data_IF_837373169745
#
_entry.id   IF_837373169745
#
_cell.length_a   1.000
_cell.length_b   1.000
_cell.length_c   1.000
_cell.angle_alpha   90.00
_cell.angle_beta   90.00
_cell.angle_gamma   90.00
#
_symmetry.space_group_name_H-M   'P 1'
#
loop_
_entity.id
_entity.type
_entity.pdbx_description
1 polymer ?
#
# COMPACT_ATOMS: atom_id res chain seq x y z
N UNK A 1 24.57 -27.17 -13.01
CA UNK A 1 24.76 -26.34 -12.21
C UNK A 1 25.34 -26.17 -10.96
N UNK A 2 25.94 -25.83 -10.36
CA UNK A 2 26.58 -25.61 -8.69
C UNK A 2 25.58 -25.73 -7.95
N UNK A 3 24.08 -25.37 -8.24
CA UNK A 3 23.26 -25.55 -7.54
C UNK A 3 22.81 -27.38 -7.25
N UNK A 4 22.94 -28.02 -8.34
CA UNK A 4 22.31 -29.56 -8.00
C UNK A 4 23.42 -30.50 -7.23
N UNK A 5 24.52 -29.41 -6.41
CA UNK A 5 25.45 -30.29 -5.52
C UNK A 5 24.90 -30.07 -4.24
N UNK A 6 23.98 -28.80 -3.79
CA UNK A 6 24.18 -28.45 -2.67
C UNK A 6 23.21 -29.35 -2.12
N UNK A 7 23.56 -29.73 -1.25
CA UNK A 7 22.84 -31.13 0.45
C UNK A 7 22.01 -30.09 1.44
N UNK A 8 21.61 -30.74 2.28
CA UNK A 8 21.29 -30.06 3.60
C UNK A 8 22.70 -30.32 4.41
N UNK A 9 23.47 -30.68 4.52
CA UNK A 9 24.70 -30.22 4.83
C UNK A 9 25.54 -28.96 5.07
N UNK A 10 25.83 -28.33 3.80
CA UNK A 10 26.23 -27.51 3.69
C UNK A 10 25.18 -26.25 3.71
N UNK A 11 23.89 -26.31 3.96
CA UNK A 11 23.04 -25.53 4.28
C UNK A 11 23.59 -25.27 6.03
N UNK A 12 23.34 -26.86 6.73
CA UNK A 12 23.38 -26.22 7.82
C UNK A 12 25.00 -25.92 8.46
N UNK A 13 26.09 -26.10 7.75
CA UNK A 13 27.01 -25.37 7.74
C UNK A 13 27.31 -23.89 7.82
N UNK A 14 26.36 -23.45 6.74
CA UNK A 14 26.42 -22.14 6.78
C UNK A 14 25.48 -21.22 7.36
N UNK A 15 24.17 -22.01 8.13
CA UNK A 15 23.69 -21.73 8.68
C UNK A 15 24.07 -21.53 10.45
N UNK A 16 25.52 -22.16 10.67
CA UNK A 16 26.83 -22.02 11.68
C UNK A 16 27.39 -21.23 11.43
N UNK A 17 28.16 -21.02 10.43
CA UNK A 17 28.59 -19.67 9.73
C UNK A 17 27.76 -18.78 10.41
N UNK A 18 26.77 -18.27 10.19
CA UNK A 18 25.91 -17.22 9.98
C UNK A 18 26.37 -17.15 11.93
N UNK A 19 25.71 -18.04 12.29
CA UNK A 19 25.97 -17.72 13.62
C UNK A 19 27.09 -17.21 14.55
N UNK A 20 27.94 -17.83 13.75
CA UNK A 20 29.63 -17.28 14.75
C UNK A 20 29.76 -16.06 14.21
N UNK A 21 29.58 -15.78 13.00
CA UNK A 21 29.93 -14.51 12.09
C UNK A 21 29.41 -13.74 12.60
N UNK A 22 27.67 -13.39 12.35
CA UNK A 22 26.65 -12.69 11.80
C UNK A 22 26.26 -12.55 10.15
N UNK A 23 25.38 -11.51 9.95
CA UNK A 23 25.08 -11.13 8.69
C UNK A 23 25.86 -9.84 7.80
N UNK A 24 26.73 -10.14 7.29
CA UNK A 24 27.23 -8.86 6.62
C UNK A 24 26.55 -7.67 6.03
N UNK A 25 27.15 -6.57 6.34
CA UNK A 25 26.09 -5.22 5.51
C UNK A 25 25.58 -5.37 4.07
N UNK A 26 24.35 -5.42 3.84
CA UNK A 26 23.54 -5.42 2.58
C UNK A 26 23.23 -6.91 2.38
N UNK A 27 23.71 -8.23 3.19
CA UNK A 27 23.40 -9.42 2.86
C UNK A 27 21.76 -9.55 3.75
N UNK A 28 21.78 -8.75 4.24
CA UNK A 28 19.88 -9.39 5.03
C UNK A 28 19.05 -9.62 4.09
N UNK A 29 17.60 -10.23 4.44
CA UNK A 29 17.04 -10.12 3.62
C UNK A 29 15.82 -9.51 3.40
N UNK A 30 15.00 -9.25 2.24
CA UNK A 30 14.22 -8.51 1.94
C UNK A 30 12.56 -8.95 2.16
N UNK A 31 12.58 -9.94 2.11
CA UNK A 31 11.38 -10.67 1.72
C UNK A 31 10.90 -11.98 2.44
N UNK A 32 11.91 -12.78 2.53
CA UNK A 32 11.62 -14.34 2.95
C UNK A 32 12.55 -14.11 4.08
N UNK A 33 12.44 -15.42 4.72
CA UNK A 33 13.49 -16.02 6.13
C UNK A 33 13.68 -17.48 5.83
N UNK A 34 14.67 -17.84 6.06
CA UNK A 34 15.02 -19.14 6.48
C UNK A 34 14.52 -19.91 7.76
N UNK A 35 13.55 -20.74 8.09
CA UNK A 35 13.61 -20.82 9.27
C UNK A 35 14.84 -22.07 9.97
N UNK A 36 15.49 -22.21 11.11
CA UNK A 36 16.00 -23.40 11.67
C UNK A 36 16.29 -23.12 13.07
N UNK A 37 15.92 -24.42 13.55
CA UNK A 37 15.35 -24.46 15.42
C UNK A 37 15.66 -23.01 15.65
N UNK A 38 14.37 -22.87 15.44
CA UNK A 38 13.69 -21.17 16.31
C UNK A 38 14.35 -20.27 15.68
N UNK A 39 15.19 -20.20 14.77
CA UNK A 39 16.45 -19.23 14.63
C UNK A 39 16.18 -18.64 12.53
N UNK A 40 16.22 -17.53 12.33
CA UNK A 40 15.91 -16.95 10.88
C UNK A 40 17.31 -16.46 10.34
N UNK A 41 17.19 -16.70 9.05
CA UNK A 41 18.35 -16.33 8.65
C UNK A 41 18.00 -15.92 6.78
N UNK A 42 18.59 -15.34 5.91
CA UNK A 42 18.67 -14.89 5.31
C UNK A 42 18.80 -15.38 4.01
N UNK A 43 17.86 -16.08 3.26
CA UNK A 43 17.95 -17.50 2.35
C UNK A 43 18.86 -17.18 1.46
N UNK A 44 18.82 -16.64 0.57
CA UNK A 44 19.84 -16.03 -0.31
C UNK A 44 21.34 -16.37 0.12
N UNK A 45 21.65 -15.61 1.61
CA UNK A 45 22.89 -15.69 1.99
C UNK A 45 23.57 -17.13 2.31
N UNK A 46 22.48 -17.77 2.69
CA UNK A 46 23.06 -19.30 3.49
C UNK A 46 23.03 -19.77 2.13
N UNK A 47 22.57 -19.86 1.03
CA UNK A 47 22.32 -20.77 -0.71
C UNK A 47 23.90 -19.80 -0.85
N UNK A 48 24.18 -18.71 -1.19
CA UNK A 48 25.50 -18.39 -1.52
C UNK A 48 26.69 -18.92 -0.65
N UNK A 49 26.96 -19.34 0.74
CA UNK A 49 27.42 -19.43 2.04
C UNK A 49 27.85 -20.95 1.40
N UNK A 50 26.64 -22.03 1.17
CA UNK A 50 26.41 -23.16 0.97
C UNK A 50 27.72 -23.75 0.02
N UNK A 51 27.90 -23.00 -0.98
CA UNK A 51 28.51 -23.00 -2.45
C UNK A 51 30.07 -23.13 -2.17
N UNK A 52 30.61 -22.13 -0.70
CA UNK A 52 31.73 -22.25 0.06
C UNK A 52 32.24 -23.66 0.74
N UNK A 53 31.31 -24.17 1.22
CA UNK A 53 31.39 -25.82 1.72
C UNK A 53 31.39 -26.86 0.39
N UNK A 54 30.87 -26.37 -0.59
CA UNK A 54 31.29 -26.89 -1.91
C UNK A 54 32.53 -27.00 -2.99
N UNK A 55 32.89 -25.88 -2.85
CA UNK A 55 33.64 -25.34 -4.66
C UNK A 55 34.96 -24.19 -3.32
N UNK A 56 34.90 -24.31 -2.35
CA UNK A 56 36.05 -23.34 -1.69
C UNK A 56 35.86 -22.06 -1.52
N UNK A 57 35.14 -21.28 -2.25
CA UNK A 57 34.96 -19.93 -2.79
C UNK A 57 33.15 -19.74 -2.40
N UNK A 58 32.85 -18.76 -2.16
CA UNK A 58 30.99 -17.92 -1.42
C UNK A 58 30.93 -17.56 -3.39
N UNK A 59 29.47 -18.13 -3.33
CA UNK A 59 28.74 -17.76 -4.44
C UNK A 59 28.54 -16.30 -4.69
N UNK A 60 29.12 -15.62 -5.80
CA UNK A 60 28.70 -14.24 -5.78
C UNK A 60 27.17 -14.08 -6.27
N UNK A 61 26.52 -13.36 -5.73
CA UNK A 61 25.02 -12.29 -5.37
C UNK A 61 24.62 -12.54 -6.94
N UNK A 62 25.61 -11.85 -7.85
CA UNK A 62 25.01 -11.81 -9.35
C UNK A 62 24.71 -13.39 -9.93
N UNK A 63 25.07 -14.25 -9.49
CA UNK A 63 25.27 -15.64 -10.45
C UNK A 63 23.61 -16.42 -9.71
N UNK A 64 22.86 -15.63 -8.64
CA UNK A 64 21.36 -16.40 -8.47
C UNK A 64 20.89 -15.42 -9.14
N UNK A 65 19.45 -15.82 -9.53
CA UNK A 65 18.75 -14.79 -10.73
C UNK A 65 17.76 -14.41 -9.81
N UNK A 66 17.26 -14.54 -8.52
CA UNK A 66 16.47 -14.15 -7.46
C UNK A 66 16.38 -14.39 -6.09
N UNK A 67 15.75 -14.10 -5.57
CA UNK A 67 15.23 -14.84 -3.83
C UNK A 67 14.39 -15.55 -3.83
N UNK A 68 13.96 -15.88 -4.87
CA UNK A 68 12.85 -16.94 -5.24
C UNK A 68 13.40 -18.59 -5.51
N UNK A 69 14.79 -18.35 -6.50
CA UNK A 69 15.70 -19.94 -6.69
C UNK A 69 16.05 -20.08 -5.62
N UNK A 70 16.54 -19.02 -4.47
CA UNK A 70 17.31 -19.49 -2.91
C UNK A 70 15.98 -20.15 -2.31
N UNK A 71 14.76 -19.78 -2.22
CA UNK A 71 13.73 -20.30 -1.62
C UNK A 71 13.52 -21.41 -2.01
N UNK A 72 13.70 -22.00 -2.94
CA UNK A 72 13.05 -23.29 -4.18
C UNK A 72 13.89 -24.31 -3.39
N UNK A 73 15.53 -24.10 -3.79
CA UNK A 73 16.35 -25.20 -3.00
C UNK A 73 16.20 -25.49 -1.06
N UNK A 74 16.25 -24.75 -0.43
CA UNK A 74 15.69 -24.36 0.93
C UNK A 74 14.91 -25.82 0.98
N UNK A 75 13.03 -25.07 0.72
CA UNK A 75 12.42 -25.89 0.80
C UNK A 75 12.41 -27.54 -0.09
N UNK A 76 13.20 -27.45 -1.25
CA UNK A 76 13.40 -28.81 -1.93
C UNK A 76 14.23 -29.78 -1.16
N UNK A 77 15.26 -29.16 -0.43
CA UNK A 77 15.92 -29.51 1.01
C UNK A 77 15.23 -29.73 2.63
N UNK A 78 14.11 -29.51 2.49
CA UNK A 78 12.77 -29.95 3.89
C UNK A 78 13.22 -28.57 4.57
N UNK A 79 13.74 -27.21 4.15
CA UNK A 79 13.43 -26.06 5.29
C UNK A 79 12.43 -25.32 4.96
N UNK A 80 12.08 -24.67 6.19
CA UNK A 80 10.43 -24.22 5.86
C UNK A 80 10.94 -22.22 6.04
N UNK A 81 10.20 -21.76 4.71
CA UNK A 81 10.47 -20.48 4.34
C UNK A 81 9.36 -19.74 5.23
N UNK A 82 9.88 -18.79 5.39
CA UNK A 82 8.96 -17.95 6.38
C UNK A 82 9.12 -16.37 5.35
N UNK A 83 7.48 -16.07 5.73
CA UNK A 83 7.48 -14.70 4.92
C UNK A 83 7.82 -13.42 6.09
N UNK A 84 8.25 -12.25 5.88
CA UNK A 84 8.81 -11.56 6.56
C UNK A 84 7.54 -10.69 7.04
N UNK A 85 6.63 -10.30 6.27
CA UNK A 85 5.43 -9.83 6.75
C UNK A 85 4.17 -11.00 7.37
N UNK A 86 4.58 -11.85 7.94
CA UNK A 86 3.99 -12.91 8.51
C UNK A 86 4.85 -12.43 10.33
N UNK A 87 5.61 -12.01 10.40
CA UNK A 87 6.47 -11.89 11.46
C UNK A 87 6.01 -10.49 12.09
N UNK A 88 5.92 -10.76 13.66
CA UNK A 88 5.24 -9.32 14.29
C UNK A 88 6.27 -8.46 14.63
N UNK A 89 5.92 -7.43 15.21
CA UNK A 89 7.29 -6.14 14.62
C UNK A 89 8.31 -5.96 15.82
N UNK A 90 7.97 -6.79 17.22
CA UNK A 90 9.22 -7.18 17.57
C UNK A 90 10.40 -7.68 17.06
N UNK A 91 9.55 -9.28 16.53
CA UNK A 91 10.75 -10.05 15.83
C UNK A 91 11.33 -9.41 15.06
N UNK A 92 10.94 -8.24 13.73
CA UNK A 92 11.43 -7.62 12.64
C UNK A 92 12.70 -7.08 13.22
N UNK A 93 12.30 -6.27 14.67
CA UNK A 93 13.41 -5.39 15.08
C UNK A 93 14.77 -5.92 15.30
N UNK A 94 14.29 -7.29 16.51
CA UNK A 94 15.33 -7.74 16.43
C UNK A 94 15.90 -8.53 15.91
N UNK A 95 15.51 -9.22 14.65
CA UNK A 95 16.35 -9.40 13.40
C UNK A 95 16.86 -8.09 12.82
N UNK A 96 16.08 -6.79 12.74
CA UNK A 96 17.31 -6.18 12.28
C UNK A 96 18.47 -5.54 12.58
N UNK A 97 18.47 -5.61 14.03
CA UNK A 97 19.58 -4.92 15.05
C UNK A 97 20.65 -6.23 14.59
N UNK A 98 20.34 -7.39 13.99
CA UNK A 98 21.27 -8.58 13.87
C UNK A 98 21.31 -8.08 12.32
N UNK A 99 21.65 -7.51 11.32
CA UNK A 99 21.53 -7.88 10.01
C UNK A 99 20.81 -8.37 8.89
N UNK A 100 20.17 -9.74 10.01
CA UNK A 100 18.99 -10.58 9.40
C UNK A 100 18.03 -10.05 8.32
N UNK A 101 17.09 -8.91 8.92
CA UNK A 101 16.20 -8.10 7.97
C UNK A 101 16.93 -7.01 7.30
N UNK A 102 16.77 -6.66 6.63
CA UNK A 102 16.76 -4.96 5.79
C UNK A 102 15.27 -4.49 5.92
N UNK A 103 14.82 -3.90 6.99
CA UNK A 103 13.59 -3.43 7.43
C UNK A 103 13.11 -1.99 6.06
N UNK A 104 14.62 -1.35 5.88
CA UNK A 104 14.49 -0.59 4.39
C UNK A 104 13.72 -0.99 3.20
N UNK A 105 13.14 -2.13 3.33
CA UNK A 105 12.76 -3.21 2.00
C UNK A 105 11.90 -4.13 2.05
N UNK A 106 10.93 -4.33 3.57
CA UNK A 106 10.11 -5.25 3.81
C UNK A 106 8.60 -5.05 3.36
N UNK A 107 8.22 -3.61 2.72
CA UNK A 107 7.27 -3.27 2.24
C UNK A 107 7.49 -2.95 0.82
N UNK A 108 7.05 -4.25 -0.57
CA UNK A 108 7.84 -3.99 -1.80
C UNK A 108 6.82 -2.61 -2.71
N UNK A 109 5.66 -2.10 -2.27
CA UNK A 109 5.36 -1.41 -2.85
C UNK A 109 3.60 -1.31 -2.75
N UNK A 110 3.16 0.36 -2.89
CA UNK A 110 2.10 0.91 -2.16
C UNK A 110 0.54 -0.43 -2.60
N UNK A 111 1.01 -1.31 -3.37
CA UNK A 111 0.20 -1.96 -4.13
C UNK A 111 -0.14 -3.19 -3.12
N UNK A 112 0.45 -3.78 -1.94
CA UNK A 112 0.27 -5.04 -1.54
C UNK A 112 -0.85 -5.47 -0.92
N UNK A 113 -1.25 -6.41 -1.47
CA UNK A 113 -2.67 -6.81 -0.66
C UNK A 113 -2.66 -7.50 0.72
N UNK A 114 -1.73 -7.72 1.18
CA UNK A 114 -1.78 -7.91 2.53
C UNK A 114 -1.56 -6.82 3.70
N UNK A 115 -1.69 -5.47 2.86
CA UNK A 115 -1.63 -4.10 3.71
C UNK A 115 -3.54 -4.16 3.48
N UNK A 116 -3.77 -4.49 2.05
CA UNK A 116 -5.35 -4.47 1.91
C UNK A 116 -6.07 -5.11 2.55
N UNK A 117 -5.65 -6.22 3.14
CA UNK A 117 -6.52 -7.38 3.57
C UNK A 117 -6.45 -7.08 5.45
N UNK A 118 -4.85 -6.72 5.90
CA UNK A 118 -4.95 -5.79 7.38
C UNK A 118 -5.65 -4.73 7.82
N UNK A 119 -5.90 -3.66 6.25
CA UNK A 119 -6.89 -2.88 6.57
C UNK A 119 -8.22 -3.13 6.48
N UNK A 120 -8.54 -4.16 5.57
CA UNK A 120 -10.06 -4.65 5.24
C UNK A 120 -10.17 -5.13 7.22
N UNK A 121 -8.98 -5.96 7.54
CA UNK A 121 -9.63 -6.56 9.25
C UNK A 121 -9.36 -5.86 10.26
N UNK A 122 -8.69 -4.76 10.15
CA UNK A 122 -8.62 -3.21 11.49
C UNK A 122 -10.54 -2.83 10.92
N UNK A 123 -10.65 -2.80 9.90
CA UNK A 123 -11.66 -1.70 9.74
C UNK A 123 -13.06 -2.62 9.71
N UNK A 124 -13.07 -3.99 9.36
CA UNK A 124 -13.82 -5.19 10.18
C UNK A 124 -13.90 -4.88 12.22
N UNK A 125 -12.91 -5.09 12.49
CA UNK A 125 -12.58 -5.32 13.98
C UNK A 125 -12.97 -3.98 14.73
N UNK A 126 -12.87 -2.78 14.28
CA UNK A 126 -13.53 -1.36 14.99
C UNK A 126 -15.12 -1.33 14.63
N UNK A 127 -15.30 -1.18 13.20
CA UNK A 127 -16.58 -0.90 13.12
C UNK A 127 -17.56 -1.96 12.93
N UNK A 128 -17.29 -3.42 12.53
CA UNK A 128 -18.28 -4.39 11.91
C UNK A 128 -18.15 -4.59 10.80
N UNK A 129 -19.14 -4.61 10.39
CA UNK A 129 -19.38 -4.77 8.44
C UNK A 129 -19.02 -3.84 7.83
N UNK A 130 -18.42 -4.02 6.78
CA UNK A 130 -18.12 -3.26 5.77
C UNK A 130 -18.50 -3.73 4.44
N UNK A 131 -18.28 -3.05 3.11
CA UNK A 131 -18.27 -3.45 1.78
C UNK A 131 -16.88 -2.78 0.98
N UNK A 132 -16.19 -3.76 0.63
CA UNK A 132 -15.17 -3.77 -0.40
C UNK A 132 -15.99 -2.87 -1.63
N UNK A 133 -14.80 -2.09 -2.28
CA UNK A 133 -15.00 -2.24 -3.60
C UNK A 133 -16.44 -1.50 -3.92
N UNK A 134 -16.67 -0.38 -2.69
CA UNK A 134 -18.68 -0.02 -3.15
C UNK A 134 -18.70 0.68 -3.94
N UNK A 135 -19.47 1.03 -4.86
CA UNK A 135 -20.32 1.39 -5.80
C UNK A 135 -21.30 2.48 -5.24
N UNK A 136 -20.97 3.53 -5.89
CA UNK A 136 -21.88 4.62 -5.55
C UNK A 136 -22.74 5.26 -6.64
N UNK A 137 -23.51 5.31 -6.86
CA UNK A 137 -24.35 5.27 -8.16
C UNK A 137 -24.87 6.89 -8.61
N UNK A 138 -23.66 7.67 -8.85
CA UNK A 138 -23.76 8.92 -9.31
C UNK A 138 -22.95 9.22 -10.39
N UNK A 139 -23.49 9.94 -11.51
CA UNK A 139 -22.97 10.53 -12.83
C UNK A 139 -21.60 11.17 -12.25
N UNK A 140 -20.33 11.48 -13.47
CA UNK A 140 -19.67 11.71 -13.97
C UNK A 140 -19.08 12.96 -14.02
N UNK A 141 -20.47 13.51 -14.74
CA UNK A 141 -19.98 15.18 -15.60
C UNK A 141 -20.49 15.96 -14.51
N UNK A 142 -20.31 17.62 -14.41
CA UNK A 142 -20.50 18.91 -13.68
C UNK A 142 -22.22 18.58 -13.74
N UNK A 143 -22.98 18.40 -15.45
CA UNK A 143 -23.57 19.03 -15.44
C UNK A 143 -24.77 17.67 -14.65
N UNK A 144 -24.45 16.86 -14.69
CA UNK A 144 -25.05 15.35 -13.21
C UNK A 144 -25.24 15.94 -11.75
N UNK A 145 -24.80 17.30 -11.26
CA UNK A 145 -24.50 17.90 -10.33
C UNK A 145 -25.78 18.88 -10.02
N UNK A 146 -26.07 19.70 -11.28
CA UNK A 146 -26.64 20.57 -11.52
C UNK A 146 -27.61 20.92 -9.84
N UNK A 147 -28.34 20.42 -9.64
CA UNK A 147 -29.52 20.70 -8.48
C UNK A 147 -28.63 20.31 -7.02
N UNK A 148 -27.60 20.31 -7.15
CA UNK A 148 -26.64 20.19 -6.01
C UNK A 148 -26.46 21.57 -5.65
N UNK A 149 -25.94 21.51 -4.06
CA UNK A 149 -25.60 23.12 -3.48
C UNK A 149 -24.18 23.37 -4.29
N UNK A 150 -23.34 22.62 -4.82
CA UNK A 150 -21.94 22.34 -5.52
C UNK A 150 -21.26 22.33 -6.51
N UNK A 151 -22.36 22.32 -7.61
CA UNK A 151 -22.61 22.69 -8.80
C UNK A 151 -21.64 23.62 -9.43
N UNK A 152 -21.34 24.65 -8.95
CA UNK A 152 -20.74 25.72 -9.38
C UNK A 152 -19.14 25.54 -8.64
N UNK A 153 -19.01 24.75 -8.18
CA UNK A 153 -17.45 24.93 -7.36
C UNK A 153 -17.03 23.68 -8.26
N UNK A 154 -18.05 22.47 -8.57
CA UNK A 154 -17.49 21.07 -9.31
C UNK A 154 -17.54 22.19 -10.68
N UNK A 155 -18.17 22.48 -11.42
CA UNK A 155 -17.80 22.79 -12.44
C UNK A 155 -16.63 24.05 -12.78
N UNK A 156 -16.16 24.73 -11.72
CA UNK A 156 -15.43 25.36 -11.59
C UNK A 156 -13.74 24.72 -11.73
N UNK A 157 -13.97 23.58 -10.94
CA UNK A 157 -12.88 22.75 -11.01
C UNK A 157 -12.38 21.78 -11.87
N UNK A 158 -13.57 21.35 -12.50
CA UNK A 158 -13.62 20.79 -13.85
C UNK A 158 -12.89 21.46 -14.82
N UNK A 159 -13.45 22.84 -15.27
CA UNK A 159 -13.07 23.48 -16.06
C UNK A 159 -11.63 24.24 -16.07
N UNK A 160 -11.25 23.99 -14.85
CA UNK A 160 -9.45 24.04 -13.95
C UNK A 160 -8.41 23.07 -14.61
N UNK A 161 -9.50 22.11 -14.32
CA UNK A 161 -8.80 20.46 -14.63
C UNK A 161 -8.43 20.58 -16.20
N UNK A 162 -9.51 20.99 -17.22
CA UNK A 162 -9.06 21.14 -18.58
C UNK A 162 -8.37 22.32 -18.81
N UNK A 163 -7.92 23.70 -18.20
CA UNK A 163 -7.46 24.48 -18.36
C UNK A 163 -6.14 24.17 -18.38
N UNK A 164 -5.59 23.25 -17.92
CA UNK A 164 -4.43 23.02 -16.81
C UNK A 164 -3.34 22.23 -17.97
N UNK A 165 -3.62 21.36 -18.72
CA UNK A 165 -2.98 20.79 -20.16
C UNK A 165 -4.07 21.33 -21.14
N UNK A 166 -4.85 21.89 -21.61
CA UNK A 166 -5.95 22.03 -22.62
C UNK A 166 -6.38 20.80 -22.99
N UNK A 167 -6.66 19.72 -22.05
CA UNK A 167 -7.52 18.31 -22.09
C UNK A 167 -8.83 18.72 -21.88
N UNK A 168 -10.01 18.75 -23.16
CA UNK A 168 -11.21 19.01 -22.86
C UNK A 168 -11.67 17.92 -22.61
N UNK A 169 -11.43 16.88 -22.99
CA UNK A 169 -12.08 15.11 -22.84
C UNK A 169 -11.40 14.32 -22.01
N UNK A 170 -11.02 14.11 -20.35
CA UNK A 170 -10.41 13.47 -20.01
C UNK A 170 -11.28 12.84 -18.85
N UNK A 171 -12.82 13.14 -19.01
CA UNK A 171 -14.01 11.81 -18.06
C UNK A 171 -14.13 10.80 -19.25
N UNK A 172 -13.62 9.96 -19.18
CA UNK A 172 -13.64 8.78 -20.42
C UNK A 172 -14.73 7.77 -19.60
N UNK A 173 -15.64 7.80 -18.76
CA UNK A 173 -17.00 7.12 -18.20
C UNK A 173 -17.87 7.53 -17.55
N UNK A 174 -19.14 6.93 -17.52
CA UNK A 174 -19.96 7.62 -16.99
C UNK A 174 -19.78 7.17 -15.52
N UNK A 175 -19.29 6.33 -15.09
CA UNK A 175 -20.00 5.78 -13.66
C UNK A 175 -18.46 5.92 -12.48
N UNK A 176 -19.11 6.79 -11.63
CA UNK A 176 -18.02 6.84 -10.95
C UNK A 176 -16.98 5.39 -10.21
N UNK A 177 -15.85 5.68 -10.24
CA UNK A 177 -14.90 4.21 -9.74
C UNK A 177 -15.45 3.92 -8.31
N UNK A 178 -15.24 2.34 -8.18
CA UNK A 178 -15.74 2.50 -7.02
C UNK A 178 -14.83 3.11 -5.77
N UNK A 179 -15.25 3.27 -4.43
CA UNK A 179 -14.71 3.60 -2.96
C UNK A 179 -14.21 2.65 -2.68
N UNK A 180 -12.80 2.42 -1.69
CA UNK A 180 -12.13 0.97 -1.51
C UNK A 180 -12.94 0.41 -0.58
N UNK A 181 -13.73 1.30 0.39
CA UNK A 181 -14.55 0.70 1.63
C UNK A 181 -15.64 1.64 2.42
N UNK A 182 -16.96 0.89 2.71
CA UNK A 182 -18.21 1.45 2.84
C UNK A 182 -18.29 0.70 4.37
N UNK A 183 -18.21 1.52 5.41
CA UNK A 183 -18.78 1.05 6.84
C UNK A 183 -20.02 1.25 6.92
N UNK A 184 -21.02 0.01 7.59
CA UNK A 184 -22.24 0.12 6.74
C UNK A 184 -23.58 0.75 7.90
N UNK A 185 -22.53 0.92 9.09
CA UNK A 185 -23.50 1.00 10.36
C UNK A 185 -23.15 2.66 10.55
N UNK A 186 -21.88 3.55 10.20
CA UNK A 186 -21.47 4.59 9.64
C UNK A 186 -22.06 5.23 8.98
N UNK A 187 -22.37 4.81 7.60
CA UNK A 187 -22.80 5.52 6.64
C UNK A 187 -21.57 5.69 5.80
N UNK A 188 -19.99 5.87 6.19
CA UNK A 188 -18.70 5.93 5.65
C UNK A 188 -18.24 5.99 4.99
N UNK A 189 -17.32 6.49 3.97
CA UNK A 189 -16.68 5.96 2.96
C UNK A 189 -15.18 6.09 3.35
N UNK A 190 -14.20 5.04 3.42
CA UNK A 190 -12.98 4.87 3.43
C UNK A 190 -12.23 4.60 2.58
N UNK A 191 -11.25 5.71 2.15
CA UNK A 191 -10.51 5.58 0.50
C UNK A 191 -9.04 5.75 1.58
N UNK A 192 -8.26 5.02 0.16
CA UNK A 192 -6.66 4.64 0.31
C UNK A 192 -5.67 5.11 -0.90
N UNK A 193 -5.48 5.81 -0.25
CA UNK A 193 -4.70 6.89 -1.24
C UNK A 193 -2.94 6.26 -1.32
N UNK A 194 -2.75 5.96 -2.77
CA UNK A 194 -1.80 5.23 -3.38
C UNK A 194 -0.92 6.91 -3.57
N UNK A 195 0.66 7.20 -3.89
CA UNK A 195 1.34 8.08 -4.19
C UNK A 195 0.93 8.34 -5.36
N UNK A 196 0.42 7.47 -6.34
CA UNK A 196 -0.25 7.95 -7.72
C UNK A 196 -1.36 9.36 -7.98
N UNK A 197 -2.14 9.17 -6.49
CA UNK A 197 -2.64 9.96 -6.24
C UNK A 197 -2.56 11.73 -5.79
N UNK A 198 -1.22 11.52 -5.62
CA UNK A 198 -0.26 12.93 -5.00
C UNK A 198 0.06 13.59 -6.33
N UNK A 199 -0.56 14.42 -7.13
CA UNK A 199 0.20 15.00 -8.27
C UNK A 199 -0.67 16.69 -8.32
N UNK A 200 -0.29 17.41 -8.87
CA UNK A 200 -0.50 18.89 -9.07
C UNK A 200 -1.70 19.41 -9.08
N UNK A 201 -2.37 17.98 -9.97
CA UNK A 201 -4.03 18.19 -10.56
C UNK A 201 -4.57 18.16 -9.16
N UNK A 202 -4.40 17.22 -8.90
CA UNK A 202 -5.03 17.01 -7.25
C UNK A 202 -4.25 17.77 -6.13
N UNK A 203 -3.55 18.65 -6.26
CA UNK A 203 -3.72 19.73 -5.63
C UNK A 203 -4.26 20.96 -5.96
N UNK A 204 -4.75 21.10 -7.71
CA UNK A 204 -5.31 22.09 -8.12
C UNK A 204 -6.24 22.19 -7.68
N UNK A 205 -7.04 21.08 -7.41
CA UNK A 205 -8.28 20.73 -6.90
C UNK A 205 -8.72 21.31 -5.76
N UNK A 206 -7.85 20.47 -4.59
CA UNK A 206 -8.19 20.62 -3.35
C UNK A 206 -8.20 22.29 -2.91
N UNK A 207 -6.70 22.85 -3.36
CA UNK A 207 -6.45 24.45 -3.39
C UNK A 207 -8.20 25.32 -4.02
N UNK A 208 -8.84 24.31 -4.43
CA UNK A 208 -10.52 25.31 -5.12
C UNK A 208 -11.48 24.46 -4.27
N UNK A 209 -11.53 24.02 -3.50
CA UNK A 209 -12.86 23.16 -2.50
C UNK A 209 -13.03 24.80 -1.21
N UNK A 210 -14.68 24.52 -1.45
CA UNK A 210 -15.10 25.88 -1.17
C UNK A 210 -14.61 25.17 0.75
N UNK A 211 -14.53 26.40 1.68
CA UNK A 211 -14.55 26.37 2.52
C UNK A 211 -15.75 25.27 3.46
N UNK A 212 -16.88 25.58 3.51
CA UNK A 212 -17.75 24.53 3.66
C UNK A 212 -17.71 23.07 3.59
N UNK A 213 -17.11 22.60 2.87
CA UNK A 213 -17.04 21.27 2.14
C UNK A 213 -16.96 20.65 3.46
N UNK A 214 -17.55 19.73 3.69
CA UNK A 214 -17.20 18.86 5.14
C UNK A 214 -15.90 17.84 4.76
N UNK A 215 -14.63 17.90 5.17
CA UNK A 215 -13.75 16.61 4.91
C UNK A 215 -13.51 16.53 6.11
N UNK A 216 -13.33 14.72 6.48
CA UNK A 216 -13.10 14.25 7.20
C UNK A 216 -11.48 13.61 7.36
N UNK A 217 -10.72 14.20 6.50
CA UNK A 217 -9.01 14.50 6.60
C UNK A 217 -8.20 15.17 6.02
N UNK A 218 -7.13 15.60 6.98
CA UNK A 218 -6.40 16.70 6.74
C UNK A 218 -5.98 17.13 5.46
N UNK A 219 -6.75 18.30 5.24
CA UNK A 219 -6.35 18.86 3.87
C UNK A 219 -5.15 19.49 3.26
N UNK A 220 -4.55 19.81 4.48
CA UNK A 220 -3.48 20.46 4.20
C UNK A 220 -1.93 19.21 3.97
N UNK A 221 -2.15 17.98 4.87
CA UNK A 221 -1.61 17.43 4.79
C UNK A 221 -1.49 16.72 3.15
N UNK A 222 -2.87 16.71 2.65
CA UNK A 222 -2.95 16.18 1.53
C UNK A 222 -2.31 17.22 0.52
N UNK A 223 -2.54 18.16 0.60
CA UNK A 223 -1.69 19.34 -0.52
C UNK A 223 -0.24 18.86 0.28
N UNK A 224 0.47 19.07 1.01
CA UNK A 224 1.52 19.21 1.26
C UNK A 224 1.97 17.83 0.51
N UNK A 225 1.36 16.53 0.58
CA UNK A 225 2.10 15.32 -0.09
C UNK A 225 1.66 15.76 -1.52
N UNK A 226 1.32 16.21 -2.13
CA UNK A 226 1.20 16.49 -4.00
C UNK A 226 2.33 17.48 -3.94
N UNK A 227 2.25 18.23 -3.41
CA UNK A 227 3.56 19.16 -3.40
C UNK A 227 4.97 18.17 -3.39
N UNK A 228 5.12 17.32 -2.68
CA UNK A 228 6.32 16.71 -2.20
C UNK A 228 6.64 15.54 -3.28
N UNK A 229 5.50 14.87 -3.27
CA UNK A 229 5.66 13.64 -4.14
C UNK A 229 5.48 13.62 -6.30
N UNK A 230 5.14 14.93 -6.47
CA UNK A 230 4.91 15.53 -7.64
C UNK A 230 4.74 14.36 -8.54
N UNK A 231 3.43 13.34 -8.15
CA UNK A 231 3.93 12.09 -9.17
C UNK A 231 3.47 12.48 -10.21
N UNK A 232 3.52 11.48 -11.84
CA UNK A 232 2.74 12.13 -13.02
C UNK A 232 2.54 10.44 -13.32
N UNK A 233 1.61 10.29 -13.92
CA UNK A 233 0.53 9.02 -14.57
C UNK A 233 -0.14 9.56 -15.66
N UNK A 234 0.57 9.53 -16.42
CA UNK A 234 -0.10 10.55 -17.62
C UNK A 234 -0.45 9.68 -18.96
N UNK A 235 -0.28 7.84 -18.49
CA UNK A 235 -0.75 6.90 -19.66
C UNK A 235 -2.21 6.48 -19.44
N UNK A 236 -2.90 6.38 -19.86
CA UNK A 236 -3.07 7.51 -21.30
C UNK A 236 -3.30 9.00 -20.39
N UNK A 237 -2.55 9.70 -21.63
CA UNK A 237 -2.56 11.42 -21.34
C UNK A 237 -3.31 12.37 -20.16
N UNK A 238 -4.71 11.60 -20.53
CA UNK A 238 -5.90 12.53 -19.29
C UNK A 238 -5.86 11.59 -18.06
N UNK A 239 -5.14 10.61 -17.83
CA UNK A 239 -5.42 10.08 -16.56
C UNK A 239 -5.42 10.42 -15.15
N UNK A 240 -4.39 11.37 -15.14
CA UNK A 240 -4.12 12.36 -14.13
C UNK A 240 -4.97 13.75 -13.86
N UNK A 241 -6.01 14.03 -14.94
CA UNK A 241 -7.22 15.04 -14.81
C UNK A 241 -8.14 14.07 -14.27
N UNK A 242 -8.45 13.03 -14.92
CA UNK A 242 -9.34 11.92 -14.55
C UNK A 242 -9.28 11.40 -13.01
N UNK A 243 -8.19 11.22 -12.70
CA UNK A 243 -8.29 10.78 -11.13
C UNK A 243 -8.48 11.75 -10.45
N UNK A 244 -8.14 12.99 -10.05
CA UNK A 244 -8.22 14.11 -9.73
C UNK A 244 -9.65 14.90 -9.41
N UNK A 245 -10.14 14.29 -10.42
CA UNK A 245 -11.77 14.81 -10.92
C UNK A 245 -12.69 13.80 -9.95
N UNK A 246 -12.19 12.29 -10.08
CA UNK A 246 -13.44 11.78 -9.82
C UNK A 246 -12.54 11.78 -7.79
N UNK A 247 -11.63 11.73 -7.47
CA UNK A 247 -11.05 11.65 -5.98
C UNK A 247 -12.10 13.27 -5.10
N UNK A 248 -12.49 14.39 -6.42
CA UNK A 248 -12.94 15.17 -6.58
C UNK A 248 -14.46 15.04 -5.71
N UNK A 249 -15.01 14.15 -6.84
CA UNK A 249 -16.38 13.91 -6.73
C UNK A 249 -16.97 13.30 -5.76
N UNK A 250 -15.61 12.51 -4.98
CA UNK A 250 -15.63 11.17 -3.99
C UNK A 250 -15.70 12.48 -2.82
N UNK A 251 -14.69 12.77 -2.82
CA UNK A 251 -14.68 13.97 -1.70
C UNK A 251 -16.25 14.93 -0.99
N UNK A 252 -16.83 15.25 -2.29
CA UNK A 252 -18.23 15.77 -2.24
C UNK A 252 -19.35 14.65 -2.30
N UNK A 253 -19.43 13.48 -2.19
CA UNK A 253 -20.31 12.46 -1.75
C UNK A 253 -21.33 13.14 -0.76
N UNK A 254 -20.55 13.19 0.39
CA UNK A 254 -21.29 13.40 1.65
C UNK A 254 -22.17 14.51 1.26
N UNK A 255 -21.62 15.67 0.88
CA UNK A 255 -22.13 16.91 0.97
C UNK A 255 -22.80 17.03 -0.69
N UNK A 256 -23.59 15.87 -1.18
CA UNK A 256 -24.11 16.44 -2.24
C UNK A 256 -25.57 16.16 -2.44
N UNK A 257 -26.34 15.85 -0.89
CA UNK A 257 -27.67 16.08 -0.42
C UNK A 257 -28.88 15.25 -2.16
N UNK A 258 -27.68 14.28 -2.48
CA UNK A 258 -29.11 13.52 -3.60
C UNK A 258 -29.58 12.04 -2.79
N UNK A 259 -30.29 11.27 -3.60
CA UNK A 259 -31.10 10.38 -3.44
C UNK A 259 -30.22 9.29 -3.18
N UNK A 260 -28.92 9.31 -4.08
CA UNK A 260 -28.20 8.08 -4.39
C UNK A 260 -26.95 8.43 -3.45
N UNK A 261 -27.11 9.71 -2.14
CA UNK A 261 -25.49 9.56 -1.82
C UNK A 261 -26.75 10.40 -0.51
N UNK A 262 -27.80 9.58 -0.31
CA UNK A 262 -28.19 9.87 1.46
C UNK A 262 -28.02 8.66 2.66
N UNK A 263 -27.49 7.74 2.29
CA UNK A 263 -26.86 6.70 3.20
C UNK A 263 -25.22 7.31 3.66
N UNK A 264 -24.38 8.04 2.70
CA UNK A 264 -23.50 8.34 2.95
C UNK A 264 -23.15 9.62 4.05
N UNK A 265 -22.31 9.51 5.26
CA UNK A 265 -22.63 10.52 6.23
C UNK A 265 -21.28 11.39 6.06
N UNK A 266 -20.21 10.47 5.67
CA UNK A 266 -18.71 11.30 5.32
C UNK A 266 -18.04 10.34 4.70
N UNK A 267 -16.93 10.98 4.02
CA UNK A 267 -15.56 10.55 3.74
C UNK A 267 -14.35 10.34 4.27
N UNK A 268 -13.64 9.46 4.46
CA UNK A 268 -12.24 10.01 5.31
C UNK A 268 -10.78 9.57 4.35
N UNK A 269 -9.94 9.93 3.97
CA UNK A 269 -8.87 9.36 3.51
C UNK A 269 -7.88 9.00 3.95
N UNK A 270 -7.20 7.79 3.72
CA UNK A 270 -5.54 7.40 4.81
C UNK A 270 -4.60 7.40 3.22
N UNK A 271 -3.79 7.95 3.98
CA UNK A 271 -2.37 7.52 2.87
C UNK A 271 -2.02 6.13 2.85
N UNK A 272 -1.46 5.40 1.93
CA UNK A 272 -0.91 3.89 1.89
C UNK A 272 0.17 4.39 2.82
N UNK A 273 1.43 5.24 2.62
CA UNK A 273 2.48 5.22 2.98
C UNK A 273 2.65 5.77 4.80
N UNK A 274 1.56 6.13 5.25
CA UNK A 274 1.30 6.60 6.70
C UNK A 274 2.43 4.98 7.59
N UNK A 275 1.55 3.99 6.90
CA UNK A 275 1.87 3.01 7.91
C UNK A 275 2.63 2.29 7.07
N UNK A 276 3.41 0.92 7.56
CA UNK A 276 3.64 -0.38 7.46
C UNK A 276 2.42 -1.13 7.79
N UNK A 277 1.09 -0.89 7.03
CA UNK A 277 -0.38 -1.74 7.31
C UNK A 277 -0.23 -2.85 7.52
N UNK A 278 0.89 -3.77 6.97
CA UNK A 278 0.90 -5.48 7.05
C UNK A 278 1.95 -5.74 8.43
N UNK A 279 1.97 -4.80 9.03
CA UNK A 279 2.91 -5.26 10.16
C UNK A 279 1.78 -4.69 11.38
N UNK A 280 0.56 -4.25 11.23
CA UNK A 280 -0.03 -3.87 12.17
C UNK A 280 -0.73 -5.45 12.53
N UNK A 281 -1.41 -5.47 13.69
CA UNK A 281 -2.04 -6.37 13.89
C UNK A 281 -3.66 -5.57 14.86
N UNK A 282 -4.66 -6.33 13.68
CA UNK A 282 -5.95 -6.05 13.62
C UNK A 282 -6.40 -5.62 15.11
N UNK A 283 -6.01 -6.97 16.00
CA UNK A 283 -7.16 -7.30 17.83
C UNK A 283 -6.40 -6.33 19.07
N UNK A 284 -4.92 -5.05 18.12
CA UNK A 284 -4.52 -4.27 18.56
C UNK A 284 -5.41 -2.78 18.79
N UNK A 285 -6.67 -2.69 17.87
CA UNK A 285 -7.23 -1.38 17.87
C UNK A 285 -8.38 -1.67 18.16
N UNK A 286 -9.18 -0.36 19.69
CA UNK A 286 -10.10 -0.59 20.18
C UNK A 286 -10.76 -0.55 19.52
N UNK A 287 -12.31 -1.37 19.93
CA UNK A 287 -13.72 -1.00 18.96
C UNK A 287 -14.55 -0.15 19.56
N UNK A 288 -13.41 1.34 20.07
CA UNK A 288 -14.26 2.65 20.30
C UNK A 288 -14.95 3.29 19.03
N UNK A 289 -16.22 3.59 19.51
CA UNK A 289 -17.14 4.32 18.57
C UNK A 289 -16.27 5.83 18.17
N UNK A 290 -15.44 6.33 19.16
CA UNK A 290 -14.69 7.32 18.54
C UNK A 290 -12.98 7.32 17.82
N UNK A 291 -12.42 5.74 17.74
CA UNK A 291 -11.61 6.02 17.99
C UNK A 291 -10.95 6.24 16.21
N UNK A 292 -10.25 7.39 16.40
CA UNK A 292 -9.67 7.90 15.27
C UNK A 292 -8.43 6.41 14.62
N UNK A 293 -8.76 5.93 12.97
CA UNK A 293 -7.75 5.17 12.97
C UNK A 293 -6.73 5.97 12.93
N UNK A 294 -5.03 5.85 13.11
CA UNK A 294 -4.00 6.58 12.92
C UNK A 294 -3.74 7.26 11.83
#
# INVERSE_FOLDING_TARGET
MIQEQIEMIHIVQSINEIKDYGVPDGRGSKKYLVEYKNHYYPPEYVVSLSNKYISGETLDKSKLRDEDESNAILENLGFTIVDLCSLDTKTLEYLNNQNIVSLTKIHSSENCLKCKNIIKGILEHIYGKIKVDYHVTVGTKPEDFINTKYYDALKNIYELLQSFRGLNDFVQTTRLPTCNFYVINQGKIIEFDESTHFNQLRALTLKNYPEDVNLEFDKNKWLRLCEKTVSKDNNPNYRDEQRAWFDTLKDFLPSMDIQETKSIKSMTRLYTSDFVWCSLNPNEFSKKEHSTLP
#
